data_IF_235274352756
#
_entry.id   IF_235274352756
#
_cell.length_a   1.000
_cell.length_b   1.000
_cell.length_c   1.000
_cell.angle_alpha   90.00
_cell.angle_beta   90.00
_cell.angle_gamma   90.00
#
_symmetry.space_group_name_H-M   'P 1'
#
loop_
_entity.id
_entity.type
_entity.pdbx_description
1 polymer ?
#
# COMPACT_ATOMS: atom_id res chain seq x y z
N UNK A 1 -21.15 5.22 2.47
CA UNK A 1 -19.88 3.86 2.71
C UNK A 1 -20.08 4.93 4.21
N UNK A 2 -20.61 4.16 5.20
CA UNK A 2 -20.80 4.05 6.92
C UNK A 2 -19.11 4.71 7.07
N UNK A 3 -19.48 6.02 8.05
CA UNK A 3 -18.17 5.77 8.89
C UNK A 3 -17.63 4.58 9.67
N UNK A 4 -15.80 4.38 9.55
CA UNK A 4 -15.73 3.38 10.65
C UNK A 4 -15.48 3.87 12.04
N UNK A 5 -14.98 2.93 12.91
CA UNK A 5 -15.17 3.08 14.18
C UNK A 5 -13.41 3.55 14.08
N UNK A 6 -13.38 4.82 14.49
CA UNK A 6 -12.51 5.87 14.47
C UNK A 6 -10.90 5.84 15.54
N UNK A 7 -12.27 5.10 17.01
CA UNK A 7 -10.30 4.68 17.53
C UNK A 7 -10.09 3.28 17.88
N UNK A 8 -10.60 2.63 16.68
CA UNK A 8 -10.28 1.56 16.30
C UNK A 8 -10.38 1.14 14.80
N UNK A 9 -10.42 1.75 14.26
CA UNK A 9 -10.47 1.19 12.68
C UNK A 9 -9.06 0.94 12.17
N UNK A 10 -9.02 -0.49 11.46
CA UNK A 10 -7.39 -1.25 10.94
C UNK A 10 -7.41 0.22 9.48
N UNK A 11 -6.35 -0.39 8.84
CA UNK A 11 -5.64 0.48 8.11
C UNK A 11 -6.47 -0.02 6.28
N UNK A 12 -7.15 -1.17 6.62
CA UNK A 12 -8.08 -1.50 5.35
C UNK A 12 -9.60 -0.82 5.52
N UNK A 13 -10.06 -0.53 6.69
CA UNK A 13 -11.14 0.40 7.19
C UNK A 13 -11.22 2.21 6.96
N UNK A 14 -10.15 2.26 7.09
CA UNK A 14 -9.56 3.48 6.93
C UNK A 14 -9.43 3.70 5.67
N UNK A 15 -8.61 2.90 4.40
CA UNK A 15 -8.70 3.27 2.86
C UNK A 15 -9.92 3.09 2.25
N UNK A 16 -10.83 2.10 2.49
CA UNK A 16 -12.15 1.80 2.02
C UNK A 16 -12.90 3.23 2.01
N UNK A 17 -12.88 3.85 3.40
CA UNK A 17 -13.55 4.99 3.88
C UNK A 17 -13.19 5.78 2.93
N UNK A 18 -12.10 6.23 2.91
CA UNK A 18 -11.30 7.59 1.87
C UNK A 18 -11.30 7.42 0.77
N UNK A 19 -11.05 6.15 -0.02
CA UNK A 19 -11.32 5.58 -1.77
C UNK A 19 -12.04 5.90 -1.76
N UNK A 20 -13.37 5.43 -1.24
CA UNK A 20 -14.70 5.55 -1.77
C UNK A 20 -15.33 6.79 -1.50
N UNK A 21 -14.82 8.00 -0.76
CA UNK A 21 -15.43 9.00 -1.07
C UNK A 21 -14.56 9.62 -2.04
N UNK A 22 -13.08 9.59 -2.28
CA UNK A 22 -12.60 10.17 -3.10
C UNK A 22 -13.00 9.95 -4.66
N UNK A 23 -13.28 8.22 -4.70
CA UNK A 23 -13.31 7.65 -6.29
C UNK A 23 -15.42 8.76 -6.57
N UNK A 24 -16.33 8.96 -5.49
CA UNK A 24 -17.43 9.19 -5.71
C UNK A 24 -17.26 10.99 -6.10
N UNK A 25 -16.35 11.97 -5.81
CA UNK A 25 -15.67 12.96 -6.14
C UNK A 25 -14.79 12.90 -7.77
N UNK A 26 -14.98 11.52 -8.70
CA UNK A 26 -14.12 11.43 -9.78
C UNK A 26 -12.48 11.68 -9.62
N UNK A 27 -12.58 11.77 -7.57
CA UNK A 27 -10.72 11.70 -7.50
C UNK A 27 -10.64 9.93 -7.64
N UNK A 28 -9.36 9.06 -8.24
CA UNK A 28 -9.26 8.32 -8.48
C UNK A 28 -7.53 8.03 -7.64
N UNK A 29 -7.61 7.32 -6.61
CA UNK A 29 -6.25 6.82 -5.70
C UNK A 29 -5.69 5.46 -5.95
N UNK A 30 -4.30 5.45 -6.11
CA UNK A 30 -4.09 4.03 -5.47
C UNK A 30 -3.45 3.85 -4.27
N UNK A 31 -3.88 3.17 -3.69
CA UNK A 31 -3.49 2.96 -2.09
C UNK A 31 -2.13 2.04 -2.44
N UNK A 32 -0.82 2.47 -1.90
CA UNK A 32 0.58 1.89 -1.85
C UNK A 32 1.44 1.92 -0.41
N UNK A 33 2.28 1.68 -0.08
CA UNK A 33 3.07 1.68 0.89
C UNK A 33 2.78 0.34 1.96
N UNK A 34 2.83 0.75 3.33
CA UNK A 34 3.30 0.05 4.35
C UNK A 34 1.69 -0.16 4.54
N UNK A 35 0.55 0.54 4.26
CA UNK A 35 -0.89 0.44 4.34
C UNK A 35 -1.21 -0.89 3.81
N UNK A 36 -0.95 -0.98 2.44
CA UNK A 36 -1.17 -2.76 1.67
C UNK A 36 -0.88 -3.68 2.38
N UNK A 37 0.75 -3.65 2.93
CA UNK A 37 1.22 -5.12 3.76
C UNK A 37 0.24 -4.86 5.06
N UNK A 38 0.06 -3.93 5.97
CA UNK A 38 -1.03 -4.38 6.24
C UNK A 38 -2.22 -5.14 6.00
N UNK A 39 -2.99 -4.56 4.82
CA UNK A 39 -4.03 -5.55 4.18
C UNK A 39 -3.30 -6.77 3.99
N UNK A 40 -2.58 -7.02 3.07
CA UNK A 40 -2.10 -8.45 2.53
C UNK A 40 -1.51 -9.32 3.57
N UNK A 41 -1.68 -8.92 4.63
CA UNK A 41 -1.08 -9.50 6.22
C UNK A 41 -2.05 -9.89 7.05
N UNK A 42 -3.44 -9.43 7.05
CA UNK A 42 -4.54 -9.24 7.60
C UNK A 42 -3.75 -8.93 8.91
N UNK A 43 -3.44 -7.91 9.08
CA UNK A 43 -3.11 -6.81 10.79
C UNK A 43 -1.86 -7.24 11.43
N UNK A 44 -0.81 -8.58 10.75
CA UNK A 44 0.40 -9.11 11.08
C UNK A 44 1.44 -8.20 10.99
N UNK A 45 1.16 -7.15 10.34
CA UNK A 45 1.99 -5.95 9.99
C UNK A 45 0.54 -4.55 10.03
N UNK A 46 1.27 -3.46 10.98
CA UNK A 46 0.51 -2.34 11.01
C UNK A 46 1.25 -1.30 10.67
N UNK A 47 0.53 -0.14 9.89
CA UNK A 47 1.30 0.72 9.35
C UNK A 47 0.74 1.91 10.21
N UNK A 48 1.55 3.36 10.34
CA UNK A 48 0.52 4.72 11.35
C UNK A 48 0.11 5.22 9.82
N UNK A 49 0.40 5.32 8.70
CA UNK A 49 0.06 6.09 7.76
C UNK A 49 -0.38 4.91 6.25
N UNK A 50 -1.20 5.60 5.63
CA UNK A 50 -2.21 5.32 4.63
C UNK A 50 -1.24 6.10 3.12
N UNK A 51 -0.61 5.92 1.94
CA UNK A 51 -0.10 6.83 0.98
C UNK A 51 -0.79 6.22 0.00
N UNK A 52 -1.45 7.34 -0.43
CA UNK A 52 -2.56 6.78 -1.33
C UNK A 52 -2.43 7.87 -2.52
N UNK A 53 -1.72 7.86 -3.89
CA UNK A 53 -1.40 8.42 -5.17
C UNK A 53 -2.26 8.30 -5.74
N UNK A 54 -2.88 9.75 -6.18
CA UNK A 54 -3.93 10.58 -6.65
C UNK A 54 -3.39 10.22 -8.67
N UNK A 55 -4.33 10.26 -8.89
CA UNK A 55 -3.88 9.85 -11.04
C UNK A 55 -3.76 11.09 -11.24
N UNK A 56 -4.63 12.19 -10.79
CA UNK A 56 -4.93 13.72 -11.86
C UNK A 56 -5.56 14.68 -10.78
N UNK A 57 -5.01 15.65 -10.02
CA UNK A 57 -5.37 16.50 -9.23
C UNK A 57 -4.95 17.80 -8.75
N UNK A 58 -5.95 18.79 -8.80
CA UNK A 58 -5.76 19.96 -7.72
C UNK A 58 -5.43 19.89 -6.49
N UNK A 59 -4.38 20.01 -6.23
CA UNK A 59 -4.38 20.19 -4.11
C UNK A 59 -5.70 20.55 -3.57
N UNK A 60 -6.32 21.83 -3.73
CA UNK A 60 -7.47 22.38 -3.09
C UNK A 60 -8.55 21.52 -3.84
N UNK A 61 -9.30 20.47 -4.44
CA UNK A 61 -9.61 19.81 -4.36
C UNK A 61 -9.80 18.82 -3.27
N UNK A 62 -8.69 17.81 -3.68
CA UNK A 62 -8.28 17.00 -2.21
C UNK A 62 -8.53 17.26 -0.98
N UNK A 63 -8.31 18.86 -0.54
CA UNK A 63 -8.49 19.02 0.60
C UNK A 63 -9.84 19.12 0.96
N UNK A 64 -10.48 20.45 0.05
CA UNK A 64 -12.22 20.39 -0.06
C UNK A 64 -12.88 18.50 0.24
N UNK A 65 -12.55 17.66 -0.52
CA UNK A 65 -13.18 16.33 -0.20
C UNK A 65 -12.45 15.67 1.33
N UNK A 66 -11.50 15.81 1.10
CA UNK A 66 -10.93 15.43 2.49
C UNK A 66 -11.81 16.67 4.14
N UNK A 67 -11.79 17.55 3.66
CA UNK A 67 -12.10 18.44 4.58
C UNK A 67 -14.29 17.96 5.01
N UNK A 68 -14.66 18.04 3.98
CA UNK A 68 -15.84 17.11 4.07
C UNK A 68 -15.83 15.72 4.57
N UNK A 69 -15.27 15.41 4.76
CA UNK A 69 -15.25 13.46 5.86
C UNK A 69 -14.37 13.90 7.24
N UNK A 70 -13.98 15.31 7.35
CA UNK A 70 -13.54 15.17 8.65
C UNK A 70 -12.15 15.27 8.74
N UNK A 71 -11.36 15.31 7.78
CA UNK A 71 -9.77 14.96 7.66
C UNK A 71 -9.05 16.42 7.72
N UNK A 72 -8.06 16.89 7.92
CA UNK A 72 -7.41 18.59 8.50
C UNK A 72 -6.10 18.41 7.93
N UNK A 73 -5.58 18.87 7.22
CA UNK A 73 -4.28 18.97 7.04
C UNK A 73 -3.49 19.46 8.10
N UNK A 74 -2.04 18.83 8.42
CA UNK A 74 -1.37 19.15 8.88
C UNK A 74 -0.57 20.01 9.07
N UNK A 75 0.81 20.46 9.70
CA UNK A 75 2.08 21.16 9.06
C UNK A 75 2.91 20.51 8.73
N UNK A 76 2.65 19.05 8.17
CA UNK A 76 3.51 18.62 7.52
C UNK A 76 2.62 18.06 6.32
N UNK A 77 3.19 16.89 5.44
CA UNK A 77 2.37 16.46 4.43
C UNK A 77 1.20 15.29 5.01
N UNK A 78 0.79 15.10 5.99
CA UNK A 78 -0.58 13.97 6.45
C UNK A 78 -1.48 15.00 6.72
N UNK A 79 -2.51 14.30 6.42
CA UNK A 79 -3.98 14.92 6.83
C UNK A 79 -4.34 13.42 8.32
N UNK A 80 -5.39 14.42 9.01
CA UNK A 80 -5.38 13.51 10.08
C UNK A 80 -6.77 13.69 10.38
N UNK A 81 -7.69 12.81 10.87
CA UNK A 81 -9.16 12.88 11.74
C UNK A 81 -9.01 13.00 13.08
N UNK A 82 -9.68 14.07 13.66
CA UNK A 82 -9.52 14.37 15.12
C UNK A 82 -10.11 13.38 16.07
N UNK A 83 -10.81 12.66 15.37
CA UNK A 83 -11.49 11.18 16.05
C UNK A 83 -10.69 9.68 15.94
N UNK A 84 -9.65 10.03 14.98
CA UNK A 84 -8.37 9.00 14.65
C UNK A 84 -7.23 9.54 14.84
N UNK A 85 -6.54 9.18 15.89
CA UNK A 85 -5.31 9.39 16.31
C UNK A 85 -4.09 8.84 16.16
N UNK A 86 -4.40 7.32 15.81
CA UNK A 86 -4.23 6.08 15.02
C UNK A 86 -2.90 6.25 14.14
N UNK A 87 -3.58 6.36 13.19
CA UNK A 87 -3.95 6.44 11.10
C UNK A 87 -3.82 8.22 10.61
N UNK A 88 -2.84 8.35 9.89
CA UNK A 88 -2.63 9.36 8.84
C UNK A 88 -2.89 9.06 7.27
N UNK A 89 -3.18 9.90 6.82
CA UNK A 89 -3.20 9.89 5.21
C UNK A 89 -2.07 10.65 4.82
N UNK A 90 -1.28 10.23 3.57
CA UNK A 90 -0.31 10.93 3.14
C UNK A 90 -0.96 10.81 1.25
N UNK A 91 -0.87 12.08 0.43
CA UNK A 91 -1.01 11.82 -0.99
C UNK A 91 0.06 12.22 -1.56
N UNK A 92 0.82 11.61 -1.89
CA UNK A 92 2.59 11.43 -2.65
C UNK A 92 2.15 11.52 -3.99
N UNK A 93 2.97 12.54 -5.13
CA UNK A 93 2.87 12.80 -5.93
C UNK A 93 2.72 11.60 -7.31
N UNK A 94 1.78 11.58 -7.96
CA UNK A 94 2.30 10.27 -9.01
C UNK A 94 3.05 10.77 -10.22
N UNK A 95 3.15 9.71 -11.20
CA UNK A 95 2.03 8.60 -11.12
C UNK A 95 2.69 7.42 -9.96
N UNK A 96 2.38 6.35 -9.73
CA UNK A 96 2.89 5.11 -9.22
C UNK A 96 3.84 4.38 -9.83
N UNK A 97 5.13 4.27 -9.27
CA UNK A 97 6.43 3.67 -9.81
C UNK A 97 7.06 2.89 -8.86
N UNK A 98 7.50 1.65 -8.91
CA UNK A 98 7.86 1.20 -8.66
C UNK A 98 9.68 0.97 -9.15
N UNK A 99 10.71 0.89 -8.81
CA UNK A 99 12.43 1.23 -9.23
C UNK A 99 11.71 1.46 -10.69
N UNK A 100 12.69 1.06 -11.72
CA UNK A 100 12.63 1.93 -13.24
C UNK A 100 11.04 1.09 -14.05
N UNK A 101 10.34 0.51 -13.11
CA UNK A 101 9.06 0.32 -13.37
C UNK A 101 7.83 0.78 -13.82
N UNK A 102 7.51 1.56 -15.12
CA UNK A 102 6.12 1.93 -15.49
C UNK A 102 5.65 1.55 -16.64
N UNK A 103 4.17 1.62 -16.64
CA UNK A 103 3.16 1.58 -15.81
C UNK A 103 2.82 0.21 -14.64
N UNK A 104 2.40 1.03 -13.60
CA UNK A 104 2.03 -0.16 -12.39
C UNK A 104 0.55 -0.42 -12.89
N UNK A 105 0.17 -1.68 -12.72
CA UNK A 105 -1.29 -2.17 -12.82
C UNK A 105 -2.22 -2.27 -11.66
N UNK A 106 -2.50 -1.47 -11.08
CA UNK A 106 -3.46 -1.90 -9.41
C UNK A 106 -4.24 -2.96 -9.78
N UNK A 107 -4.61 -3.54 -8.85
CA UNK A 107 -5.81 -4.59 -8.30
C UNK A 107 -6.81 -3.30 -7.93
N UNK A 108 -8.01 -3.78 -8.34
CA UNK A 108 -9.40 -3.48 -8.22
C UNK A 108 -10.46 -3.72 -7.54
N UNK A 109 -10.85 -3.20 -6.18
CA UNK A 109 -11.74 -4.07 -6.03
C UNK A 109 -13.33 -3.24 -6.10
N UNK A 110 -14.39 -3.72 -6.06
CA UNK A 110 -15.51 -3.32 -5.48
C UNK A 110 -16.39 -2.91 -4.49
N UNK A 111 -16.61 -2.06 -3.93
CA UNK A 111 -17.25 -1.57 -3.01
C UNK A 111 -18.63 -0.59 -2.70
N UNK A 112 -19.57 -1.11 -2.50
CA UNK A 112 -20.77 0.04 -2.75
C UNK A 112 -21.11 0.39 -4.24
N UNK A 113 -20.47 0.00 -4.94
CA UNK A 113 -20.60 0.73 -6.52
C UNK A 113 -19.38 1.07 -6.89
N UNK A 114 -18.25 1.08 -6.31
CA UNK A 114 -17.34 2.24 -6.56
C UNK A 114 -16.42 1.31 -6.64
N UNK A 115 -15.14 1.47 -7.79
CA UNK A 115 -14.03 0.75 -7.51
C UNK A 115 -12.92 1.56 -6.78
N UNK A 116 -12.29 1.19 -6.16
CA UNK A 116 -10.99 1.66 -5.35
C UNK A 116 -10.16 0.54 -5.67
N UNK A 117 -8.49 1.25 -5.58
CA UNK A 117 -7.62 0.68 -6.01
C UNK A 117 -6.45 0.43 -5.24
N UNK A 118 -5.31 -0.64 -5.19
CA UNK A 118 -4.06 -0.68 -4.33
C UNK A 118 -3.26 -1.36 -5.52
N UNK A 119 -1.66 -1.41 -5.17
CA UNK A 119 -0.75 -2.22 -5.71
C UNK A 119 -1.80 -3.65 -5.32
N UNK A 120 -0.87 -4.53 -6.23
CA UNK A 120 -1.47 -5.64 -6.34
C UNK A 120 -0.51 -6.72 -5.81
N UNK A 121 -0.74 -7.73 -4.57
CA UNK A 121 0.33 -8.34 -4.21
C UNK A 121 1.61 -8.67 -4.68
N UNK A 122 1.78 -8.75 -5.84
CA UNK A 122 3.39 -8.94 -6.84
C UNK A 122 4.14 -7.60 -6.85
N UNK A 123 3.25 -6.01 -6.68
CA UNK A 123 3.85 -5.20 -7.10
C UNK A 123 4.00 -4.53 -5.38
N UNK A 124 3.33 -4.96 -5.02
CA UNK A 124 3.82 -4.66 -3.48
C UNK A 124 5.38 -5.42 -2.54
N UNK A 125 4.98 -6.54 -2.87
CA UNK A 125 6.65 -7.19 -3.03
C UNK A 125 7.90 -6.28 -3.43
N UNK A 126 7.63 -5.84 -4.69
CA UNK A 126 8.72 -5.18 -5.45
C UNK A 126 9.02 -3.18 -4.71
N UNK A 127 7.48 -2.76 -4.76
CA UNK A 127 7.89 -1.78 -3.65
C UNK A 127 8.32 -2.22 -2.22
N UNK A 128 8.52 -2.64 -1.75
CA UNK A 128 9.00 -3.01 -0.12
C UNK A 128 10.65 -3.68 -0.54
N UNK A 129 10.76 -4.63 -1.68
CA UNK A 129 12.47 -4.48 -2.38
C UNK A 129 12.98 -3.36 -3.22
N UNK A 130 12.13 -2.74 -3.66
CA UNK A 130 13.01 -1.28 -3.57
C UNK A 130 13.93 -0.74 -2.40
N UNK A 131 12.37 -0.60 -1.63
CA UNK A 131 13.20 -0.12 -0.13
C UNK A 131 13.87 -0.86 0.91
N UNK A 132 14.06 -2.09 0.19
CA UNK A 132 15.63 -2.81 1.00
C UNK A 132 16.76 -2.11 -0.01
N UNK A 133 16.45 -2.43 -1.24
CA UNK A 133 17.09 -2.17 -2.41
C UNK A 133 18.22 -0.32 -2.14
N UNK A 134 17.36 0.42 -2.48
CA UNK A 134 17.82 1.30 -2.51
C UNK A 134 18.28 2.33 -0.91
N UNK A 135 17.42 1.54 0.00
CA UNK A 135 17.42 2.59 1.43
C UNK A 135 17.94 1.77 2.13
N UNK A 136 18.35 0.41 2.21
CA UNK A 136 18.75 -0.41 3.20
C UNK A 136 18.06 -1.06 3.96
N UNK A 137 16.98 -0.34 4.40
CA UNK A 137 15.92 -0.93 5.29
C UNK A 137 15.44 -2.34 4.64
N UNK A 138 16.08 -3.18 6.35
CA UNK A 138 15.74 -4.10 6.37
C UNK A 138 13.99 -4.71 6.68
N UNK A 139 13.80 -3.72 7.73
CA UNK A 139 12.12 -3.23 7.97
C UNK A 139 11.19 -4.20 6.38
N UNK A 140 11.47 -3.16 5.22
CA UNK A 140 10.97 -3.40 3.87
C UNK A 140 11.23 -4.52 3.20
N UNK A 141 12.28 -5.39 3.80
CA UNK A 141 12.70 -6.82 2.95
C UNK A 141 11.83 -7.88 4.06
N UNK A 142 11.64 -7.37 5.23
CA UNK A 142 10.80 -8.25 6.07
C UNK A 142 9.25 -8.38 6.11
N UNK A 143 8.86 -6.75 5.42
CA UNK A 143 7.47 -6.98 5.30
C UNK A 143 7.32 -7.31 3.22
N UNK A 144 7.59 -7.32 2.80
CA UNK A 144 8.02 -8.43 1.51
C UNK A 144 7.98 -10.05 1.62
N UNK A 145 8.96 -10.40 2.57
CA UNK A 145 8.77 -11.71 2.75
C UNK A 145 7.18 -12.22 3.88
N UNK A 146 6.67 -11.03 4.56
CA UNK A 146 5.79 -11.62 5.17
C UNK A 146 4.43 -11.59 3.98
N UNK A 147 4.62 -10.82 3.06
CA UNK A 147 3.13 -10.68 2.04
C UNK A 147 3.34 -12.29 1.13
N UNK A 148 4.56 -12.44 0.85
CA UNK A 148 5.04 -13.45 0.34
C UNK A 148 5.07 -14.59 0.97
N UNK A 149 4.58 -14.79 1.95
CA UNK A 149 3.93 -15.75 2.87
C UNK A 149 2.63 -15.87 2.98
N UNK A 150 2.09 -14.37 3.22
CA UNK A 150 0.60 -14.83 3.46
C UNK A 150 -0.19 -14.67 2.10
N UNK A 151 0.37 -13.76 1.34
CA UNK A 151 -0.08 -14.00 -0.16
C UNK A 151 0.11 -15.41 -0.89
N UNK A 152 0.57 -16.26 -1.31
CA UNK A 152 1.67 -17.18 -1.73
C UNK A 152 0.58 -17.75 -3.30
N UNK A 153 -0.30 -17.83 -3.51
CA UNK A 153 -0.54 -18.47 -4.78
C UNK A 153 -0.72 -16.51 -5.73
N UNK A 154 -1.00 -14.93 -4.85
CA UNK A 154 -1.35 -14.43 -5.78
C UNK A 154 0.04 -13.40 -6.06
N UNK A 155 1.18 -13.93 -5.52
CA UNK A 155 2.21 -13.28 -5.75
C UNK A 155 3.41 -13.92 -6.93
N UNK A 156 3.43 -13.52 -8.20
CA UNK A 156 4.04 -14.01 -9.42
C UNK A 156 5.49 -13.75 -8.65
N UNK A 157 6.41 -14.76 -7.92
CA UNK A 157 7.57 -14.90 -7.96
C UNK A 157 8.36 -14.54 -9.14
N UNK A 158 8.39 -15.33 -10.22
CA UNK A 158 8.79 -15.51 -11.26
C UNK A 158 9.04 -13.51 -11.72
N UNK A 159 8.01 -13.05 -11.67
CA UNK A 159 7.63 -11.21 -12.17
C UNK A 159 8.86 -10.27 -11.15
N UNK A 160 8.55 -11.22 -9.52
CA UNK A 160 9.60 -10.37 -8.69
C UNK A 160 11.07 -10.48 -9.10
N UNK A 161 11.61 -12.14 -9.63
CA UNK A 161 13.12 -11.87 -9.60
C UNK A 161 13.43 -11.42 -10.75
N UNK A 162 12.60 -10.98 -11.96
CA UNK A 162 12.63 -10.38 -13.13
C UNK A 162 13.09 -9.48 -12.79
N UNK A 163 11.50 -8.53 -12.13
CA UNK A 163 12.14 -6.97 -11.83
C UNK A 163 13.41 -7.05 -10.67
N UNK A 164 13.86 -7.61 -10.23
CA UNK A 164 14.83 -7.28 -9.10
C UNK A 164 16.23 -7.17 -9.52
N UNK A 165 16.39 -8.36 -11.31
CA UNK A 165 17.29 -8.88 -11.94
C UNK A 165 17.69 -7.22 -13.09
N UNK A 166 16.21 -6.30 -13.11
CA UNK A 166 16.29 -5.41 -13.91
C UNK A 166 16.81 -4.44 -13.28
N UNK A 167 16.65 -4.10 -11.68
CA UNK A 167 16.73 -2.71 -10.92
C UNK A 167 18.23 -3.42 -10.37
N UNK A 168 19.18 -4.02 -11.20
CA UNK A 168 20.43 -4.88 -10.86
C UNK A 168 20.77 -5.01 -9.62
N UNK A 169 19.57 -5.64 -8.83
CA UNK A 169 20.06 -6.60 -7.42
C UNK A 169 19.29 -8.02 -7.74
N UNK A 170 19.90 -8.52 -8.51
CA UNK A 170 19.19 -10.31 -8.52
C UNK A 170 19.73 -11.27 -7.00
N UNK A 171 20.42 -10.71 -6.08
CA UNK A 171 20.65 -11.23 -5.05
C UNK A 171 19.99 -11.19 -4.26
N UNK A 172 19.29 -10.10 -4.19
CA UNK A 172 18.01 -10.10 -2.90
C UNK A 172 16.90 -10.24 -3.40
N UNK A 173 16.46 -11.12 -4.94
CA UNK A 173 15.52 -11.87 -5.01
C UNK A 173 16.30 -13.64 -4.66
N UNK A 174 17.20 -13.81 -4.47
CA UNK A 174 18.05 -14.85 -4.37
C UNK A 174 17.90 -14.93 -2.87
N UNK A 175 18.02 -14.10 -1.97
CA UNK A 175 17.86 -13.87 -0.71
C UNK A 175 16.37 -14.43 0.03
N UNK A 176 15.54 -13.31 -0.60
CA UNK A 176 14.03 -13.56 -0.30
C UNK A 176 13.90 -15.50 -0.68
N UNK A 177 14.17 -15.87 -1.34
CA UNK A 177 13.84 -17.20 -1.86
C UNK A 177 14.46 -17.88 -1.27
N UNK A 178 15.60 -17.76 -0.59
CA UNK A 178 16.27 -18.64 0.19
C UNK A 178 15.32 -18.56 2.04
N UNK A 179 14.82 -17.84 2.43
CA UNK A 179 13.90 -17.34 3.94
C UNK A 179 12.71 -18.23 3.28
N UNK A 180 11.97 -18.18 1.84
CA UNK A 180 10.84 -18.58 1.51
C UNK A 180 11.17 -19.94 1.70
N UNK A 181 12.03 -20.32 1.18
CA UNK A 181 11.99 -21.95 1.29
C UNK A 181 12.51 -22.54 3.05
N UNK A 182 13.31 -21.84 3.33
CA UNK A 182 13.61 -22.15 5.13
C UNK A 182 12.32 -22.57 5.58
N UNK A 183 11.02 -21.57 5.54
CA UNK A 183 9.88 -21.05 6.48
C UNK A 183 9.04 -22.29 5.90
N UNK A 184 9.39 -23.71 5.86
CA UNK A 184 8.13 -24.78 6.02
C UNK A 184 8.87 -25.82 7.31
N UNK A 185 8.52 -25.52 8.15
CA UNK A 185 7.89 -26.55 9.26
C UNK A 185 6.04 -26.27 8.96
N UNK A 186 5.41 -27.80 8.90
CA UNK A 186 4.56 -28.08 8.84
C UNK A 186 3.75 -27.71 9.57
N UNK A 187 2.35 -26.84 9.36
CA UNK A 187 1.37 -26.59 10.08
C UNK A 187 0.38 -27.56 9.94
N UNK A 188 1.07 -28.73 10.73
CA UNK A 188 -0.41 -29.66 11.13
C UNK A 188 -1.59 -29.48 11.83
#
# INVERSE_FOLDING_TARGET
MEAPDWLHCTEEELWRYVAWHLEGEGIRSVLVGGAVVAIYTEGLYRSGDLDMVPDELGRQRLEEVLAAIGFQPTKSRYFKHPACPHLFLEFPRGPVEIGEQFPVVPDEIEVEGRTLRLLSPTDSVKDRLAGYIHWKSRANFDQALLICRRQKVRVDLKSVGEWCAMDGAPEVFEELSSYLAESQPEDT
#
